data_IF_855013053841
#
_entry.id   IF_855013053841
#
_cell.length_a   1.000
_cell.length_b   1.000
_cell.length_c   1.000
_cell.angle_alpha   90.00
_cell.angle_beta   90.00
_cell.angle_gamma   90.00
#
_symmetry.space_group_name_H-M   'P 1'
#
loop_
_entity.id
_entity.type
_entity.pdbx_description
1 polymer ?
#
# COMPACT_ATOMS: atom_id res chain seq x y z
N UNK A 1 -20.49 10.12 -16.26
CA UNK A 1 -19.16 9.61 -16.58
C UNK A 1 -18.37 10.08 -18.44
N UNK A 2 -19.04 11.03 -19.23
CA UNK A 2 -18.85 11.73 -20.33
C UNK A 2 -17.27 12.31 -20.20
N UNK A 3 -17.07 13.28 -19.36
CA UNK A 3 -15.73 13.81 -19.10
C UNK A 3 -14.24 12.88 -18.76
N UNK A 4 -14.74 11.53 -18.64
CA UNK A 4 -13.43 10.12 -18.15
C UNK A 4 -13.39 9.82 -19.76
N UNK A 5 -14.46 10.13 -20.48
CA UNK A 5 -14.28 9.44 -21.96
C UNK A 5 -13.29 10.23 -22.79
N UNK A 6 -12.04 9.36 -22.90
CA UNK A 6 -10.94 9.23 -24.04
C UNK A 6 -9.81 10.03 -22.80
N UNK A 7 -9.83 10.43 -21.63
CA UNK A 7 -8.22 10.15 -20.89
C UNK A 7 -7.56 9.20 -20.57
N UNK A 8 -6.24 9.51 -20.73
CA UNK A 8 -5.40 8.14 -20.61
C UNK A 8 -5.12 8.20 -19.12
N UNK A 9 -5.09 6.99 -18.84
CA UNK A 9 -4.87 6.78 -16.53
C UNK A 9 -3.68 7.52 -16.50
N UNK A 10 -2.70 7.46 -17.95
CA UNK A 10 -1.42 8.01 -16.91
C UNK A 10 -1.11 9.17 -17.43
N UNK A 11 -2.54 9.75 -17.96
CA UNK A 11 -2.54 11.13 -18.18
C UNK A 11 -2.84 12.50 -16.32
N UNK A 12 -3.14 11.55 -15.62
CA UNK A 12 -3.93 11.47 -14.27
C UNK A 12 -3.06 10.96 -12.82
N UNK A 13 -2.01 9.99 -13.18
CA UNK A 13 -1.30 9.07 -12.69
C UNK A 13 -0.40 10.09 -11.93
N UNK A 14 0.51 9.82 -10.57
CA UNK A 14 1.55 10.25 -10.15
C UNK A 14 2.72 9.66 -10.47
N UNK A 15 3.79 10.27 -11.05
CA UNK A 15 4.65 9.77 -11.83
C UNK A 15 5.64 9.11 -10.90
N UNK A 16 6.27 9.94 -9.57
CA UNK A 16 7.14 9.74 -8.40
C UNK A 16 6.04 8.79 -7.47
N UNK A 17 6.09 7.39 -7.44
CA UNK A 17 5.78 6.46 -6.54
C UNK A 17 6.33 6.15 -5.54
N UNK A 18 5.73 6.24 -4.19
CA UNK A 18 6.59 5.57 -3.04
C UNK A 18 6.45 4.03 -3.64
N UNK A 19 6.97 3.04 -3.15
CA UNK A 19 6.74 2.20 -3.60
C UNK A 19 7.74 1.44 -2.05
N UNK A 20 7.01 0.40 -1.40
CA UNK A 20 7.66 -0.69 -0.78
C UNK A 20 8.16 -2.15 -1.38
N UNK A 21 9.20 -2.31 -0.44
CA UNK A 21 10.03 -3.70 -1.32
C UNK A 21 9.36 -4.91 -0.97
N UNK A 22 9.27 -5.96 -0.87
CA UNK A 22 8.65 -7.30 -0.55
C UNK A 22 9.54 -7.56 0.84
N UNK A 23 10.57 -7.32 0.97
CA UNK A 23 11.54 -7.65 2.25
C UNK A 23 11.44 -6.73 3.10
N UNK A 24 10.46 -5.27 2.67
CA UNK A 24 10.40 -4.47 4.12
C UNK A 24 9.86 -4.82 4.99
N UNK A 25 10.51 -4.41 6.39
CA UNK A 25 9.35 -4.38 7.64
C UNK A 25 7.82 -3.61 7.76
N UNK A 26 6.98 -4.19 8.05
CA UNK A 26 5.97 -3.91 8.11
C UNK A 26 5.77 -2.63 8.76
N UNK A 27 6.16 -2.61 10.15
CA UNK A 27 6.52 -1.49 10.29
C UNK A 27 7.02 -0.04 10.25
N UNK A 28 7.79 -0.18 8.93
CA UNK A 28 8.46 0.87 8.26
C UNK A 28 7.61 1.35 7.09
N UNK A 29 6.67 0.45 6.43
CA UNK A 29 5.52 0.68 5.47
C UNK A 29 4.49 1.45 6.59
N UNK A 30 4.06 1.09 7.42
CA UNK A 30 3.15 1.33 8.44
C UNK A 30 3.35 2.95 8.72
N UNK A 31 4.68 3.74 8.80
CA UNK A 31 5.52 4.72 9.22
C UNK A 31 5.46 5.81 7.90
N UNK A 32 5.13 4.59 7.03
CA UNK A 32 5.31 5.75 5.58
C UNK A 32 3.78 5.49 5.23
N UNK A 33 2.84 5.20 5.18
CA UNK A 33 1.20 4.87 5.59
C UNK A 33 0.93 6.24 6.14
N UNK A 34 1.50 6.31 7.48
CA UNK A 34 0.90 7.28 8.58
C UNK A 34 1.38 8.72 8.17
N UNK A 35 2.94 8.91 7.96
CA UNK A 35 3.68 10.10 7.29
C UNK A 35 3.32 10.65 5.94
N UNK A 36 2.92 10.09 5.09
CA UNK A 36 2.33 10.55 3.89
C UNK A 36 0.92 10.37 3.71
N UNK A 37 0.23 10.20 4.43
CA UNK A 37 -1.63 9.83 4.34
C UNK A 37 -1.75 8.75 3.04
N UNK A 38 -1.08 8.31 2.32
CA UNK A 38 -1.28 7.06 1.19
C UNK A 38 -2.10 6.26 1.73
N UNK A 39 -3.30 5.96 1.37
CA UNK A 39 -4.23 5.16 1.94
C UNK A 39 -3.58 3.54 1.48
N UNK A 40 -2.51 3.53 0.19
CA UNK A 40 -2.47 2.70 -0.23
C UNK A 40 -0.38 2.64 -0.67
N UNK A 41 -0.37 1.38 -1.01
CA UNK A 41 0.96 1.29 -1.25
C UNK A 41 1.10 0.29 -2.32
N UNK A 42 2.37 0.42 -3.61
CA UNK A 42 2.65 -0.66 -4.12
C UNK A 42 3.74 -1.36 -3.65
N UNK A 43 3.38 -2.56 -3.93
CA UNK A 43 4.84 -3.26 -3.63
C UNK A 43 5.58 -3.48 -4.78
N UNK A 44 6.97 -3.39 -4.83
CA UNK A 44 7.93 -3.96 -6.47
C UNK A 44 8.99 -4.46 -6.04
N UNK A 45 9.10 -5.64 -6.94
CA UNK A 45 10.34 -5.67 -6.39
C UNK A 45 11.60 -5.53 -7.00
N UNK A 46 13.11 -5.81 -6.85
CA UNK A 46 14.16 -5.47 -7.11
C UNK A 46 14.42 -5.10 -8.48
N UNK A 47 13.14 -5.71 -9.67
CA UNK A 47 13.12 -5.87 -11.27
C UNK A 47 12.05 -4.40 -11.55
N UNK A 48 11.70 -3.58 -10.48
CA UNK A 48 10.43 -3.01 -10.30
C UNK A 48 9.32 -3.16 -10.56
N UNK A 49 9.20 -4.02 -11.09
CA UNK A 49 7.85 -5.55 -11.48
C UNK A 49 6.85 -4.93 -10.02
N UNK A 50 5.84 -4.62 -10.17
CA UNK A 50 4.40 -4.64 -9.63
C UNK A 50 4.18 -6.53 -8.79
N UNK A 51 4.22 -6.58 -7.95
CA UNK A 51 4.39 -7.78 -7.25
C UNK A 51 3.17 -7.75 -6.24
N UNK A 52 2.58 -6.68 -5.34
CA UNK A 52 1.49 -6.17 -5.12
C UNK A 52 1.03 -5.34 -4.31
N UNK A 53 0.25 -5.10 -3.64
CA UNK A 53 -0.07 -3.47 -3.13
C UNK A 53 -0.80 -4.01 -1.59
N UNK A 54 -0.40 -3.28 -0.73
CA UNK A 54 -1.05 -2.56 0.81
C UNK A 54 -1.71 -1.79 1.01
N UNK A 55 -2.71 -1.82 1.83
CA UNK A 55 -3.62 -1.16 2.22
C UNK A 55 -3.26 -0.77 3.71
N UNK A 56 -3.39 0.50 4.34
CA UNK A 56 -3.76 0.58 5.55
C UNK A 56 -4.53 0.11 6.23
N UNK A 57 -6.10 0.01 5.94
CA UNK A 57 -6.58 -1.17 6.32
C UNK A 57 -5.75 -2.72 6.60
N UNK A 58 -5.53 -3.32 5.92
CA UNK A 58 -4.30 -4.39 6.02
C UNK A 58 -3.50 -4.44 6.76
N UNK A 59 -2.61 -3.42 7.02
CA UNK A 59 -1.68 -3.20 8.25
C UNK A 59 -2.27 -3.32 9.10
N UNK A 60 -3.65 -2.46 9.05
CA UNK A 60 -4.20 -2.34 11.04
C UNK A 60 -4.64 -3.83 11.13
N UNK A 61 -5.57 -4.19 10.67
CA UNK A 61 -5.93 -5.93 10.78
C UNK A 61 -5.25 -6.79 11.55
N UNK A 62 -3.99 -6.25 10.59
CA UNK A 62 -2.85 -7.36 11.36
C UNK A 62 -1.60 -6.85 12.17
N UNK A 63 -1.98 -5.63 12.67
CA UNK A 63 -1.29 -5.24 13.71
C UNK A 63 -1.97 -5.45 14.69
N UNK A 64 -3.66 -5.67 15.09
CA UNK A 64 -4.56 -5.79 16.04
C UNK A 64 -4.59 -7.22 16.13
N UNK A 65 -4.43 -8.24 15.81
CA UNK A 65 -4.68 -9.31 15.29
C UNK A 65 -2.83 -10.13 15.75
N UNK A 66 -2.09 -9.41 15.59
CA UNK A 66 -0.58 -9.68 16.58
C UNK A 66 -0.63 -9.30 18.26
N UNK A 67 -1.49 -7.84 18.38
CA UNK A 67 -1.53 -7.05 19.45
C UNK A 67 -2.49 -7.76 20.50
N UNK A 68 -4.12 -8.29 19.89
CA UNK A 68 -4.64 -8.56 20.66
C UNK A 68 -5.11 -10.27 19.78
N UNK A 69 -4.05 -11.07 20.09
CA UNK A 69 -4.50 -12.52 19.53
C UNK A 69 -5.86 -13.51 20.11
N UNK A 70 -6.35 -13.97 19.18
CA UNK A 70 -7.61 -14.59 19.85
C UNK A 70 -7.38 -15.35 20.43
N UNK A 71 -7.93 -15.45 22.11
CA UNK A 71 -7.22 -15.89 23.23
C UNK A 71 -8.72 -17.32 22.62
N UNK A 72 -8.08 -18.43 22.00
CA UNK A 72 -8.70 -19.25 21.72
C UNK A 72 -8.91 -20.30 23.07
N UNK A 73 -10.56 -20.27 23.24
CA UNK A 73 -10.81 -20.89 24.43
C UNK A 73 -12.18 -21.73 23.56
#
# INVERSE_FOLDING_TARGET
>A
MQALSGKKVMDIATRKVVAATPDQHVGEVARILAKKQFKKLPVVDGDGRLVGVIRRKSVMEHAFDALFPKDDR
#
